data_IF_824566673688
#
_entry.id   IF_824566673688
#
_cell.length_a   1.000
_cell.length_b   1.000
_cell.length_c   1.000
_cell.angle_alpha   90.00
_cell.angle_beta   90.00
_cell.angle_gamma   90.00
#
_symmetry.space_group_name_H-M   'P 1'
#
loop_
_entity.id
_entity.type
_entity.pdbx_description
1 polymer ?
#
# COMPACT_ATOMS: atom_id res chain seq x y z
N UNK A 1 -7.39 11.95 -10.11
CA UNK A 1 -6.21 11.75 -11.03
C UNK A 1 -6.26 9.81 -11.31
N UNK A 2 -6.74 9.59 -12.15
CA UNK A 2 -6.74 8.19 -12.38
C UNK A 2 -5.59 7.67 -13.33
N UNK A 3 -4.57 6.97 -12.86
CA UNK A 3 -3.27 6.53 -13.74
C UNK A 3 -3.81 5.38 -14.81
N UNK A 4 -3.70 5.36 -16.32
CA UNK A 4 -4.11 4.17 -16.47
C UNK A 4 -2.88 3.71 -17.66
N UNK A 5 -1.72 3.75 -17.36
CA UNK A 5 -0.77 3.30 -18.02
C UNK A 5 1.39 4.17 -17.63
N UNK A 6 1.88 3.30 -17.72
CA UNK A 6 3.35 4.08 -17.30
C UNK A 6 3.62 4.02 -18.94
N UNK A 7 4.84 4.85 -19.10
CA UNK A 7 5.87 4.88 -20.20
C UNK A 7 6.99 3.82 -20.23
N UNK A 8 7.19 3.35 -18.78
CA UNK A 8 8.45 2.39 -18.32
C UNK A 8 7.98 1.05 -19.35
N UNK A 9 8.63 0.45 -20.30
CA UNK A 9 8.51 -0.77 -20.84
C UNK A 9 9.27 -1.94 -19.50
N UNK A 10 8.15 -2.79 -19.73
CA UNK A 10 8.48 -4.20 -18.43
C UNK A 10 9.57 -4.95 -19.30
N UNK A 11 10.09 -5.63 -18.61
CA UNK A 11 11.19 -6.36 -19.21
C UNK A 11 11.39 -7.86 -18.84
N UNK A 12 10.63 -8.41 -17.91
CA UNK A 12 10.20 -9.86 -17.49
C UNK A 12 8.65 -9.91 -17.27
N UNK A 13 8.06 -10.90 -17.42
CA UNK A 13 6.69 -11.36 -16.79
C UNK A 13 6.32 -10.75 -15.65
N UNK A 14 5.68 -9.80 -15.01
CA UNK A 14 5.28 -9.69 -13.75
C UNK A 14 4.60 -10.92 -13.29
N UNK A 15 5.42 -12.01 -12.38
CA UNK A 15 4.43 -13.13 -11.78
C UNK A 15 4.46 -13.10 -10.73
N UNK A 16 4.69 -11.65 -9.72
CA UNK A 16 4.44 -11.36 -8.17
C UNK A 16 3.39 -10.36 -8.81
N UNK A 17 3.55 -9.81 -9.41
CA UNK A 17 2.44 -8.44 -9.55
C UNK A 17 1.10 -9.28 -9.69
N UNK A 18 0.82 -9.72 -10.54
CA UNK A 18 0.21 -10.81 -11.59
C UNK A 18 -0.70 -11.04 -10.12
N UNK A 19 0.54 -12.68 -9.50
CA UNK A 19 0.31 -13.59 -8.24
C UNK A 19 -0.57 -12.63 -7.29
N UNK A 20 0.34 -11.73 -6.73
CA UNK A 20 -0.89 -10.69 -5.87
C UNK A 20 -2.25 -10.43 -6.29
N UNK A 21 -2.37 -9.31 -7.45
CA UNK A 21 -3.38 -9.13 -7.99
C UNK A 21 -4.26 -10.78 -7.43
N UNK A 22 -4.09 -11.86 -8.26
CA UNK A 22 -5.20 -12.81 -8.34
C UNK A 22 -5.31 -13.04 -6.87
N UNK A 23 -4.36 -13.33 -5.82
CA UNK A 23 -4.09 -13.15 -4.29
C UNK A 23 -5.30 -12.50 -3.67
N UNK A 24 -5.75 -10.89 -4.38
CA UNK A 24 -6.35 -9.80 -3.58
C UNK A 24 -7.95 -10.37 -4.17
N UNK A 25 -7.98 -10.69 -5.28
CA UNK A 25 -9.23 -11.29 -5.80
C UNK A 25 -9.83 -12.42 -5.24
N UNK A 26 -9.36 -13.67 -5.24
CA UNK A 26 -9.36 -14.43 -4.59
C UNK A 26 -9.83 -14.16 -3.24
N UNK A 27 -8.78 -13.24 -2.42
CA UNK A 27 -9.86 -13.00 -1.11
C UNK A 27 -10.93 -12.22 -0.94
N UNK A 28 -10.98 -11.27 -1.84
CA UNK A 28 -12.12 -10.60 -2.40
C UNK A 28 -13.82 -11.37 -2.79
N UNK A 29 -13.30 -12.11 -3.40
CA UNK A 29 -14.65 -12.98 -3.82
C UNK A 29 -14.89 -13.89 -2.72
N UNK A 30 -14.25 -14.25 -1.46
CA UNK A 30 -14.28 -14.96 -0.42
C UNK A 30 -14.52 -14.07 0.35
N UNK A 31 -14.39 -12.47 0.87
CA UNK A 31 -15.24 -11.80 1.29
C UNK A 31 -16.88 -11.36 1.27
N UNK A 32 -16.93 -11.59 -0.64
CA UNK A 32 -18.43 -11.44 -0.91
C UNK A 32 -19.26 -12.59 -0.57
N UNK A 33 -18.58 -14.29 -0.31
CA UNK A 33 -19.58 -14.93 0.76
C UNK A 33 -20.09 -14.86 1.81
N UNK A 34 -21.07 -15.73 2.38
CA UNK A 34 -21.84 -15.07 3.41
C UNK A 34 -20.50 -15.46 4.69
N UNK A 35 -20.61 -14.61 5.65
CA UNK A 35 -21.61 -13.59 6.28
C UNK A 35 -21.66 -12.57 5.64
N UNK A 36 -20.48 -12.17 4.82
CA UNK A 36 -20.49 -10.78 3.68
C UNK A 36 -19.55 -10.09 4.64
N UNK A 37 -18.66 -9.06 3.38
CA UNK A 37 -17.95 -8.23 3.54
C UNK A 37 -17.31 -7.64 4.87
N UNK A 38 -18.50 -6.93 5.59
CA UNK A 38 -18.61 -5.98 6.94
C UNK A 38 -18.06 -7.41 7.89
N UNK A 39 -18.47 -8.70 8.12
CA UNK A 39 -18.60 -9.10 9.16
C UNK A 39 -16.88 -10.41 8.78
N UNK A 40 -16.43 -10.40 7.67
CA UNK A 40 -15.22 -10.75 7.59
C UNK A 40 -14.38 -9.87 7.74
N UNK A 41 -14.56 -8.28 7.44
CA UNK A 41 -13.77 -6.85 7.43
C UNK A 41 -13.43 -7.15 9.20
N UNK A 42 -14.62 -7.11 10.39
CA UNK A 42 -14.72 -7.35 11.10
C UNK A 42 -13.90 -8.47 12.19
N UNK A 43 -14.15 -9.65 11.71
CA UNK A 43 -13.40 -10.81 12.31
C UNK A 43 -11.51 -11.00 11.43
N UNK A 44 -11.51 -10.67 10.60
CA UNK A 44 -10.03 -10.86 10.10
C UNK A 44 -9.46 -9.64 9.63
N UNK A 45 -9.67 -8.46 9.89
CA UNK A 45 -9.04 -7.17 9.43
C UNK A 45 -8.21 -6.89 10.67
N UNK A 46 -6.92 -6.34 10.56
CA UNK A 46 -5.71 -5.38 11.67
C UNK A 46 -6.52 -4.83 12.28
N UNK A 47 -5.91 -4.91 13.56
CA UNK A 47 -6.64 -3.72 14.53
C UNK A 47 -5.51 -3.14 15.22
N UNK A 48 -5.27 -2.11 15.63
CA UNK A 48 -3.90 -1.46 16.20
C UNK A 48 -3.97 -1.76 17.69
N UNK A 49 -4.79 -1.90 17.91
CA UNK A 49 -5.20 -2.53 19.38
C UNK A 49 -5.10 -3.77 20.20
N UNK A 50 -4.65 -4.81 19.05
CA UNK A 50 -4.47 -5.89 18.92
C UNK A 50 -2.31 -6.04 19.41
N UNK A 51 -2.08 -4.46 18.91
CA UNK A 51 -0.42 -4.71 19.42
C UNK A 51 -0.41 -4.33 20.87
N UNK A 52 -1.03 -3.42 21.49
CA UNK A 52 -1.51 -2.82 22.91
C UNK A 52 -3.02 -2.07 23.10
N UNK A 53 -3.01 -2.37 24.34
CA UNK A 53 -4.29 -1.37 24.92
C UNK A 53 -5.67 -2.66 24.86
N UNK A 54 -6.87 -2.19 24.84
CA UNK A 54 -8.18 -2.69 24.96
C UNK A 54 -8.46 -2.41 23.80
N UNK A 55 -9.49 -3.44 22.93
CA UNK A 55 -9.75 -3.52 21.80
C UNK A 55 -11.31 -3.28 22.55
N UNK A 56 -11.85 -2.33 21.41
CA UNK A 56 -13.00 -2.24 21.94
C UNK A 56 -14.21 -2.66 20.60
N UNK A 57 -14.29 -3.87 20.36
CA UNK A 57 -14.95 -4.31 18.72
C UNK A 57 -16.77 -4.38 19.35
N UNK A 58 -17.49 -4.75 18.33
CA UNK A 58 -18.61 -5.32 18.52
C UNK A 58 -18.68 -6.33 18.75
N UNK A 59 -19.94 -6.39 19.54
CA UNK A 59 -20.31 -7.97 20.63
C UNK A 59 -20.49 -9.13 19.45
N UNK A 60 -19.10 -10.21 19.92
CA UNK A 60 -18.77 -11.44 19.23
C UNK A 60 -17.80 -11.27 18.67
N UNK A 61 -17.04 -10.53 18.24
CA UNK A 61 -15.79 -10.12 17.43
C UNK A 61 -14.51 -9.99 18.55
N UNK A 62 -13.10 -10.56 17.93
CA UNK A 62 -12.11 -10.44 18.71
C UNK A 62 -10.90 -10.43 17.59
N UNK A 63 -9.85 -9.17 18.09
CA UNK A 63 -9.14 -8.89 17.38
C UNK A 63 -8.12 -9.94 17.17
N UNK A 64 -8.00 -10.83 15.82
CA UNK A 64 -6.49 -11.66 15.88
C UNK A 64 -5.29 -11.33 16.43
N UNK A 65 -4.40 -11.80 16.52
CA UNK A 65 -3.09 -11.87 16.81
C UNK A 65 -2.36 -10.63 16.04
N UNK A 66 -1.75 -9.93 16.23
CA UNK A 66 -1.16 -8.77 15.52
C UNK A 66 -0.42 -9.29 14.58
N UNK A 67 -0.21 -9.96 14.27
CA UNK A 67 0.96 -10.65 13.17
C UNK A 67 0.07 -11.33 12.29
N UNK A 68 -0.97 -12.14 12.58
CA UNK A 68 -2.02 -12.57 12.10
C UNK A 68 -2.62 -11.41 11.20
N UNK A 69 -3.43 -10.62 12.20
CA UNK A 69 -4.33 -9.74 11.74
C UNK A 69 -3.33 -8.61 10.83
N UNK A 70 -1.97 -8.38 11.07
CA UNK A 70 -1.18 -7.46 9.60
C UNK A 70 -1.28 -8.38 8.13
N UNK A 71 -1.01 -10.05 8.24
CA UNK A 71 -0.79 -9.83 7.01
C UNK A 71 -2.49 -10.37 6.40
N UNK A 72 -3.12 -10.75 7.14
CA UNK A 72 -4.42 -10.91 6.68
C UNK A 72 -5.02 -9.40 6.26
N UNK A 73 -5.06 -8.54 6.77
CA UNK A 73 -5.79 -7.10 6.61
C UNK A 73 -4.84 -6.78 5.28
N UNK A 74 -3.79 -6.82 4.44
CA UNK A 74 -3.09 -6.80 3.86
C UNK A 74 -4.01 -7.21 2.61
N UNK A 75 -4.46 -8.33 2.77
CA UNK A 75 -5.55 -8.51 0.98
C UNK A 75 -6.60 -8.41 0.92
N UNK A 76 -7.21 -8.02 2.48
CA UNK A 76 -8.72 -7.62 2.45
C UNK A 76 -9.08 -6.25 2.23
N UNK A 77 -10.46 -6.35 1.90
CA UNK A 77 -10.68 -4.48 1.01
C UNK A 77 -12.43 -4.91 1.45
N UNK A 78 -12.54 -3.44 1.42
CA UNK A 78 -14.38 -3.03 2.00
C UNK A 78 -14.82 -2.53 0.82
N UNK A 79 -14.38 -2.78 -0.15
CA UNK A 79 -15.60 -2.64 -1.03
C UNK A 79 -14.92 -2.39 -3.09
N UNK A 80 -15.84 -2.39 -3.59
CA UNK A 80 -14.96 -2.76 -5.11
C UNK A 80 -14.18 -1.25 -5.48
N UNK A 81 -14.61 -0.17 -5.34
CA UNK A 81 -13.46 0.52 -5.52
C UNK A 81 -12.57 0.95 -4.50
N UNK A 82 -12.38 0.04 -3.91
CA UNK A 82 -10.87 0.43 -2.71
C UNK A 82 -10.07 -1.07 -3.64
N UNK A 83 -10.52 -2.33 -3.69
CA UNK A 83 -9.65 -3.25 -4.47
C UNK A 83 -9.32 -2.91 -5.73
N UNK A 84 -10.55 -2.41 -6.45
CA UNK A 84 -10.02 -2.21 -8.22
C UNK A 84 -8.97 -0.95 -8.25
N UNK A 85 -8.97 -0.26 -7.52
CA UNK A 85 -7.51 0.83 -6.96
C UNK A 85 -6.58 0.42 -6.64
N UNK A 86 -6.61 -0.65 -5.94
CA UNK A 86 -5.31 -0.68 -5.40
C UNK A 86 -5.04 -1.57 -6.64
N UNK A 87 -5.59 -2.72 -7.41
CA UNK A 87 -4.98 -3.44 -8.43
C UNK A 87 -4.47 -2.99 -9.48
N UNK A 88 -5.50 -1.81 -9.54
CA UNK A 88 -5.02 -0.69 -10.98
C UNK A 88 -3.82 -0.13 -10.79
N UNK A 89 -3.26 0.36 -9.54
CA UNK A 89 -2.34 1.26 -8.88
C UNK A 89 -0.88 -0.13 -8.88
N UNK A 90 -1.14 -1.57 -8.34
CA UNK A 90 -0.46 -2.21 -9.02
C UNK A 90 0.11 -3.03 -9.78
N UNK A 91 -0.96 -2.70 -10.91
CA UNK A 91 -0.35 -2.88 -12.56
C UNK A 91 -0.25 -2.24 -12.55
N UNK A 92 -0.07 -1.07 -12.51
CA UNK A 92 0.70 -0.15 -13.38
C UNK A 92 2.36 0.05 -12.85
N UNK A 93 2.38 0.42 -11.77
CA UNK A 93 3.96 0.07 -11.20
C UNK A 93 4.35 -0.34 -10.74
N UNK A 94 3.81 -2.24 -10.48
CA UNK A 94 4.51 -3.05 -9.70
C UNK A 94 5.41 -3.59 -10.82
N UNK A 95 4.81 -4.06 -11.74
CA UNK A 95 6.01 -4.61 -12.83
C UNK A 95 7.71 -3.88 -12.86
N UNK A 96 7.54 -2.90 -12.95
CA UNK A 96 8.82 -2.01 -13.13
C UNK A 96 9.33 -2.09 -11.84
N UNK A 97 8.96 -2.22 -10.55
CA UNK A 97 9.53 -2.54 -9.45
C UNK A 97 9.87 -3.82 -9.27
N UNK A 98 9.59 -4.38 -9.65
CA UNK A 98 9.51 -6.22 -9.66
C UNK A 98 10.59 -6.58 -10.35
N UNK A 99 10.75 -5.65 -11.88
CA UNK A 99 11.56 -5.86 -12.53
C UNK A 99 13.19 -5.20 -12.19
N UNK A 100 12.91 -4.42 -10.83
CA UNK A 100 13.91 -3.99 -10.10
C UNK A 100 14.86 -5.00 -9.08
N UNK A 101 14.07 -5.43 -8.62
CA UNK A 101 14.21 -6.28 -7.57
C UNK A 101 14.57 -7.87 -7.69
N UNK A 102 13.72 -8.46 -8.67
CA UNK A 102 13.59 -9.67 -9.51
C UNK A 102 12.20 -10.23 -8.43
N UNK A 103 11.59 -11.14 -9.27
CA UNK A 103 10.56 -11.90 -8.74
C UNK A 103 10.18 -12.27 -7.23
N UNK A 104 11.10 -12.95 -6.69
CA UNK A 104 11.58 -12.91 -5.12
C UNK A 104 11.60 -11.99 -4.05
N UNK A 105 12.76 -11.20 -4.71
CA UNK A 105 12.93 -9.76 -3.69
C UNK A 105 12.05 -9.07 -3.91
N UNK A 106 11.11 -8.86 -4.83
CA UNK A 106 10.24 -7.93 -4.82
C UNK A 106 8.96 -8.73 -4.18
N UNK A 107 8.44 -9.98 -3.65
CA UNK A 107 7.63 -10.55 -3.15
C UNK A 107 8.14 -10.52 -1.35
N UNK A 108 9.10 -10.65 -0.84
CA UNK A 108 9.30 -10.17 0.29
C UNK A 108 9.18 -8.67 0.50
N UNK A 109 10.11 -7.92 -0.50
CA UNK A 109 10.25 -6.51 -0.20
C UNK A 109 8.45 -5.79 0.08
N UNK A 110 7.16 -6.56 -1.10
CA UNK A 110 6.17 -5.50 -0.91
C UNK A 110 5.29 -5.91 0.44
N UNK A 111 5.65 -7.63 0.85
CA UNK A 111 5.36 -8.13 2.21
C UNK A 111 5.75 -7.04 3.37
N UNK A 112 7.44 -6.62 3.34
CA UNK A 112 7.91 -5.97 4.42
C UNK A 112 7.26 -4.43 3.87
N UNK A 113 7.22 -4.00 2.64
CA UNK A 113 6.74 -2.50 2.76
C UNK A 113 5.26 -2.58 3.40
N UNK A 114 4.35 -3.54 3.35
CA UNK A 114 3.15 -3.49 4.07
C UNK A 114 3.21 -3.89 5.31
N UNK A 115 4.03 -4.57 6.02
CA UNK A 115 4.75 -4.70 7.20
C UNK A 115 4.76 -3.23 8.05
N UNK A 116 5.56 -2.40 7.50
CA UNK A 116 6.11 -0.78 7.66
C UNK A 116 5.09 0.00 8.24
N UNK A 117 3.89 -0.18 6.76
CA UNK A 117 2.72 0.56 6.31
C UNK A 117 2.05 0.64 7.77
N UNK A 118 1.72 -0.65 8.05
CA UNK A 118 0.96 -1.06 9.17
C UNK A 118 1.36 -0.73 10.58
N UNK A 119 2.61 -0.87 10.69
CA UNK A 119 3.37 -0.28 12.06
C UNK A 119 3.37 1.03 12.01
N UNK A 120 3.60 2.02 10.87
CA UNK A 120 3.35 3.32 10.93
C UNK A 120 2.08 3.34 11.43
N UNK A 121 0.80 3.51 10.87
CA UNK A 121 -0.33 3.92 11.15
C UNK A 121 -1.05 2.85 12.59
N UNK A 122 -0.30 2.38 13.26
CA UNK A 122 -0.67 1.55 14.40
C UNK A 122 0.30 2.21 15.36
N UNK A 123 1.27 3.15 15.24
CA UNK A 123 2.17 3.74 15.91
C UNK A 123 1.06 5.11 16.29
N UNK A 124 0.71 6.18 14.73
CA UNK A 124 0.50 7.32 15.04
C UNK A 124 -1.27 6.90 15.63
N UNK A 125 -1.81 6.08 15.65
CA UNK A 125 -3.32 5.44 15.97
C UNK A 125 -3.09 5.59 17.44
N UNK A 126 -1.96 4.70 18.08
CA UNK A 126 -2.01 4.31 19.35
C UNK A 126 -1.49 5.97 20.68
N UNK A 127 -0.69 6.34 19.75
CA UNK A 127 0.28 7.69 20.01
C UNK A 127 -1.02 8.82 20.20
N UNK A 128 -1.86 8.99 18.87
CA UNK A 128 -2.32 10.10 19.03
C UNK A 128 -4.19 10.28 18.67
N UNK A 129 -4.26 8.80 18.56
CA UNK A 129 -5.61 8.85 17.60
C UNK A 129 -6.73 8.16 18.77
N UNK A 130 -6.23 7.62 19.70
CA UNK A 130 -7.11 7.16 20.90
C UNK A 130 -7.75 5.56 20.43
N UNK A 131 -8.46 5.01 21.80
CA UNK A 131 -8.88 3.75 22.04
C UNK A 131 -9.78 3.61 20.98
N UNK A 132 -10.44 4.41 20.40
CA UNK A 132 -11.76 3.95 19.62
C UNK A 132 -11.01 3.82 18.27
N UNK A 133 -10.45 4.74 18.35
CA UNK A 133 -9.39 4.55 16.56
C UNK A 133 -8.53 3.66 16.31
N UNK A 134 -8.05 2.99 17.33
CA UNK A 134 -7.32 1.85 17.66
C UNK A 134 -7.94 0.57 17.40
N UNK A 135 -9.26 0.99 17.63
CA UNK A 135 -10.53 -0.61 17.55
C UNK A 135 -11.19 -0.32 16.49
N UNK A 136 -10.64 0.44 15.21
CA UNK A 136 -10.88 0.18 13.73
C UNK A 136 -10.18 -0.33 12.74
N UNK A 137 -10.79 -1.64 12.38
CA UNK A 137 -10.02 -2.16 11.45
C UNK A 137 -9.28 -1.68 10.45
N UNK A 138 -8.09 -2.23 10.21
CA UNK A 138 -7.21 -1.48 8.99
C UNK A 138 -6.87 -2.62 8.11
N UNK A 139 -7.22 -2.27 6.93
CA UNK A 139 -7.45 -3.12 5.60
C UNK A 139 -6.81 -2.81 4.51
N UNK A 140 -6.48 -3.53 3.54
CA UNK A 140 -6.02 -3.14 2.08
C UNK A 140 -4.53 -3.39 1.86
N UNK A 141 -4.32 -3.45 0.52
CA UNK A 141 -3.09 -3.69 -0.32
C UNK A 141 -2.53 -2.37 0.17
N UNK A 142 -3.17 -1.46 0.15
CA UNK A 142 -2.35 0.08 -0.27
C UNK A 142 -1.19 0.52 0.06
N UNK A 143 -0.75 -0.06 1.26
CA UNK A 143 0.29 0.19 2.17
C UNK A 143 1.57 0.06 1.69
N UNK A 144 1.26 -1.51 1.45
CA UNK A 144 2.57 -1.97 0.27
C UNK A 144 2.56 -1.37 -0.63
N UNK A 145 1.61 -0.89 -1.59
CA UNK A 145 1.41 -0.85 -2.68
C UNK A 145 1.49 1.16 -2.57
N UNK A 146 2.11 1.45 -1.43
CA UNK A 146 2.50 2.75 -1.43
C UNK A 146 3.85 2.88 -1.63
N UNK A 147 4.39 1.95 -0.64
CA UNK A 147 5.55 1.35 -1.13
C UNK A 147 6.24 1.21 -2.26
N UNK A 148 5.25 0.37 -2.87
CA UNK A 148 5.52 0.12 -4.61
C UNK A 148 5.69 1.86 -5.77
N UNK A 149 5.11 2.62 -5.05
CA UNK A 149 4.73 4.22 -5.43
C UNK A 149 6.08 4.59 -5.29
N UNK A 150 6.28 4.81 -3.45
CA UNK A 150 7.58 5.68 -3.24
C UNK A 150 9.06 4.73 -3.94
N UNK A 151 8.58 3.40 -3.98
CA UNK A 151 10.09 3.04 -4.84
C UNK A 151 10.37 3.69 -6.00
N UNK A 152 9.02 3.53 -6.97
CA UNK A 152 8.53 3.91 -8.60
C UNK A 152 8.98 5.63 -8.81
N UNK A 153 8.42 6.38 -7.94
CA UNK A 153 9.03 7.66 -7.73
C UNK A 153 10.49 7.97 -7.81
N UNK A 154 11.33 6.84 -7.04
CA UNK A 154 13.01 7.28 -7.09
C UNK A 154 13.26 6.54 -8.46
N UNK A 155 13.04 5.39 -8.65
CA UNK A 155 13.77 4.71 -9.15
C UNK A 155 13.32 5.38 -11.36
N UNK A 156 12.27 5.40 -11.25
CA UNK A 156 11.61 6.42 -12.50
C UNK A 156 11.51 7.55 -12.44
N UNK A 157 11.96 8.38 -12.28
CA UNK A 157 11.64 9.62 -12.04
C UNK A 157 11.04 10.25 -13.26
N UNK A 158 11.59 10.31 -14.14
CA UNK A 158 11.68 10.95 -15.94
C UNK A 158 10.15 10.13 -16.44
N UNK A 159 9.86 9.21 -16.14
CA UNK A 159 8.78 7.99 -16.75
C UNK A 159 7.76 9.04 -16.55
N UNK A 160 6.30 8.75 -17.60
CA UNK A 160 5.30 9.71 -17.95
C UNK A 160 4.17 8.89 -17.52
N UNK A 161 3.39 9.25 -16.73
CA UNK A 161 1.94 8.32 -16.53
C UNK A 161 0.67 9.29 -17.03
N UNK A 162 0.21 8.19 -18.39
CA UNK A 162 -1.28 8.75 -18.88
C UNK A 162 -1.89 8.61 -18.13
N UNK A 163 -2.71 9.65 -17.36
CA UNK A 163 -3.54 10.07 -16.41
C UNK A 163 -5.07 10.60 -17.25
N UNK A 164 -5.77 10.28 -16.68
CA UNK A 164 -7.12 10.90 -17.07
C UNK A 164 -7.64 11.55 -15.64
N UNK A 165 -7.70 13.08 -16.22
CA UNK A 165 -8.15 14.24 -15.22
C UNK A 165 -9.22 14.91 -15.56
N UNK A 166 -10.46 14.30 -14.60
CA UNK A 166 -11.59 14.50 -14.88
C UNK A 166 -12.25 13.86 -16.69
N UNK A 167 -12.06 14.59 -17.66
CA UNK A 167 -12.36 13.98 -19.35
C UNK A 167 -11.22 14.12 -19.98
N UNK A 168 -10.05 14.74 -19.33
CA UNK A 168 -8.86 14.94 -20.39
C UNK A 168 -7.85 13.68 -20.12
N UNK A 169 -7.39 13.45 -20.79
CA UNK A 169 -5.92 12.23 -21.33
C UNK A 169 -4.50 13.23 -21.07
N UNK A 170 -3.73 12.82 -20.20
CA UNK A 170 -2.85 13.69 -20.18
C UNK A 170 -1.30 12.79 -19.76
N UNK A 171 -0.59 12.75 -20.53
CA UNK A 171 0.83 12.48 -19.70
C UNK A 171 1.39 13.50 -19.11
N UNK A 172 1.72 13.09 -17.48
CA UNK A 172 2.31 13.80 -16.33
C UNK A 172 3.49 12.54 -16.03
N UNK A 173 4.44 13.68 -15.80
CA UNK A 173 5.62 13.12 -15.05
C UNK A 173 5.27 12.14 -13.88
N UNK A 174 5.85 11.12 -13.49
CA UNK A 174 5.77 10.23 -12.78
C UNK A 174 5.76 10.81 -11.00
N UNK A 175 7.03 11.95 -10.82
CA UNK A 175 7.41 12.55 -10.11
C UNK A 175 6.26 13.20 -9.98
N UNK A 176 5.82 13.89 -10.81
CA UNK A 176 4.61 14.74 -10.35
C UNK A 176 2.70 14.47 -9.78
N UNK A 177 2.97 13.05 -11.07
CA UNK A 177 1.45 12.06 -10.22
C UNK A 177 1.77 12.02 -9.04
N UNK A 178 2.78 10.97 -8.41
CA UNK A 178 3.04 10.17 -6.84
C UNK A 178 3.64 11.45 -6.27
N UNK A 179 4.12 12.46 -6.01
CA UNK A 179 4.45 13.53 -5.57
C UNK A 179 3.15 14.09 -4.80
N UNK A 180 2.41 15.05 -5.64
CA UNK A 180 0.76 14.98 -5.26
C UNK A 180 0.06 14.65 -4.78
N UNK A 181 0.10 13.10 -5.45
CA UNK A 181 -0.59 11.98 -4.66
C UNK A 181 -0.17 12.11 -3.04
N UNK A 182 1.56 12.20 -2.97
CA UNK A 182 2.09 11.36 -1.94
C UNK A 182 1.49 12.61 -0.53
N UNK A 183 1.61 14.22 -1.53
CA UNK A 183 1.23 15.55 -0.47
C UNK A 183 -0.14 15.33 -0.22
N UNK A 184 -1.09 15.13 -0.98
CA UNK A 184 -2.45 14.52 -0.77
C UNK A 184 -2.80 13.82 0.52
N UNK A 185 -1.91 12.88 0.47
CA UNK A 185 -2.12 11.48 1.58
C UNK A 185 -1.33 12.39 3.32
N UNK A 186 -0.58 13.10 2.93
CA UNK A 186 -0.01 13.47 4.27
C UNK A 186 -0.62 14.62 4.53
N UNK A 187 -1.81 15.54 3.86
CA UNK A 187 -2.38 16.62 4.29
C UNK A 187 -3.61 15.83 4.73
N UNK A 188 -4.18 14.96 3.98
CA UNK A 188 -5.32 14.38 4.47
C UNK A 188 -5.38 13.40 5.96
N UNK A 189 -4.20 12.84 5.83
CA UNK A 189 -3.39 12.39 7.18
C UNK A 189 -3.22 13.30 8.31
N UNK A 190 -2.97 14.37 8.54
CA UNK A 190 -2.52 15.71 9.35
C UNK A 190 -3.92 16.06 9.53
N UNK A 191 -4.95 16.13 8.58
CA UNK A 191 -6.39 16.85 9.11
C UNK A 191 -7.63 15.72 10.13
N UNK A 192 -6.77 14.47 9.93
CA UNK A 192 -7.83 13.28 10.36
C UNK A 192 -7.01 13.29 11.75
N UNK A 193 -5.61 13.97 11.93
CA UNK A 193 -5.21 13.85 13.93
C UNK A 193 -5.68 14.86 14.41
N UNK A 194 -6.07 16.33 13.66
CA UNK A 194 -7.32 17.11 14.14
C UNK A 194 -8.37 16.88 14.58
N UNK A 195 -8.94 16.34 13.68
CA UNK A 195 -10.18 15.72 13.90
C UNK A 195 -10.91 14.20 13.70
N UNK A 196 -9.95 13.74 14.97
CA UNK A 196 -10.26 12.44 15.10
C UNK A 196 -11.79 11.40 14.63
N UNK A 197 -12.66 12.36 14.70
CA UNK A 197 -14.03 12.16 15.17
C UNK A 197 -14.62 12.30 13.64
N UNK A 198 -13.91 12.58 12.44
CA UNK A 198 -13.71 12.81 10.89
C UNK A 198 -13.24 12.28 10.10
N UNK A 199 -12.33 11.20 10.63
CA UNK A 199 -11.94 9.99 9.83
C UNK A 199 -12.66 9.19 9.42
N UNK A 200 -12.48 9.50 7.91
CA UNK A 200 -13.51 8.25 6.99
C UNK A 200 -12.72 6.80 6.49
N UNK A 201 -12.66 6.32 7.49
CA UNK A 201 -12.03 5.13 7.52
C UNK A 201 -10.62 4.78 7.19
N UNK A 202 -9.83 5.82 5.99
CA UNK A 202 -8.65 5.18 5.63
C UNK A 202 -7.31 5.50 6.40
N UNK A 203 -6.58 4.34 6.17
CA UNK A 203 -5.44 4.25 6.98
C UNK A 203 -4.17 5.35 6.10
N UNK A 204 -4.13 7.17 6.35
CA UNK A 204 -3.50 7.91 5.56
C UNK A 204 -1.63 7.20 5.90
N UNK A 205 -1.90 6.80 7.33
CA UNK A 205 -0.29 6.90 7.66
C UNK A 205 0.33 5.46 7.29
N UNK A 206 -0.57 4.65 6.88
CA UNK A 206 -0.46 3.49 5.84
C UNK A 206 0.69 4.00 4.68
N UNK A 207 -0.33 4.64 3.94
CA UNK A 207 0.64 5.35 2.92
C UNK A 207 1.47 5.65 2.87
N UNK A 208 1.61 6.88 3.83
CA UNK A 208 2.65 7.83 4.14
C UNK A 208 3.83 6.70 4.38
N UNK A 209 3.91 5.86 5.77
CA UNK A 209 4.84 4.85 6.20
C UNK A 209 5.39 4.07 4.92
N UNK A 210 4.29 3.53 4.34
CA UNK A 210 4.70 2.24 2.64
C UNK A 210 5.65 3.25 2.16
N UNK A 211 4.90 4.32 1.48
CA UNK A 211 5.94 5.03 0.52
C UNK A 211 7.10 5.89 0.91
N UNK A 212 7.32 6.15 1.98
CA UNK A 212 8.46 6.46 2.82
C UNK A 212 9.61 5.35 2.53
N UNK A 213 9.23 4.22 3.07
CA UNK A 213 9.50 2.70 3.14
C UNK A 213 10.47 2.91 1.78
N UNK A 214 9.51 2.88 0.96
CA UNK A 214 9.63 2.85 -1.02
C UNK A 214 10.73 3.76 -1.35
N UNK A 215 10.46 4.95 -0.42
CA UNK A 215 11.99 6.11 -0.73
C UNK A 215 12.88 5.87 -0.61
N UNK A 216 13.25 5.08 0.62
CA UNK A 216 14.19 4.76 1.53
C UNK A 216 15.19 3.62 0.53
N UNK A 217 14.06 2.68 0.61
CA UNK A 217 14.42 1.23 0.25
C UNK A 217 14.97 1.79 -2.37
N UNK A 218 14.28 2.64 -2.40
CA UNK A 218 13.88 2.91 -3.61
C UNK A 218 15.80 3.79 -3.92
N UNK A 219 16.01 4.39 -2.93
CA UNK A 219 17.31 5.39 -3.00
C UNK A 219 18.58 4.42 -2.78
N UNK A 220 18.96 3.50 -1.99
CA UNK A 220 19.65 1.78 -1.81
C UNK A 220 20.06 1.63 -2.69
N UNK A 221 18.84 1.40 -3.77
CA UNK A 221 18.67 0.35 -5.31
C UNK A 221 19.20 1.02 -6.09
N UNK A 222 19.01 2.47 -6.38
CA UNK A 222 19.53 3.32 -7.42
C UNK A 222 21.31 3.61 -6.97
N UNK A 223 21.35 3.40 -5.67
CA UNK A 223 22.96 3.36 -5.18
C UNK A 223 23.94 2.79 -5.49
N UNK A 224 23.03 1.41 -5.60
CA UNK A 224 23.69 0.21 -6.25
C UNK A 224 23.89 0.10 -7.60
N UNK A 225 22.61 1.02 -7.79
CA UNK A 225 23.37 0.68 -9.60
C UNK A 225 23.83 1.30 -10.17
N UNK A 226 24.41 2.44 -9.50
CA UNK A 226 25.50 3.53 -9.98
C UNK A 226 27.17 3.60 -9.81
N UNK A 227 27.41 2.34 -9.03
CA UNK A 227 28.50 1.78 -9.05
C UNK A 227 29.20 1.18 -9.98
N UNK A 228 30.07 0.93 -10.32
CA UNK A 228 30.80 0.53 -12.01
C UNK A 228 31.32 -0.97 -11.53
N UNK A 229 30.50 -1.53 -12.17
CA UNK A 229 30.97 -2.96 -11.79
C UNK A 229 32.30 -3.14 -12.27
N UNK A 230 33.14 -2.88 -11.52
CA UNK A 230 34.89 -3.39 -11.78
C UNK A 230 34.87 -4.51 -12.33
N UNK A 231 34.93 -4.36 -13.35
CA UNK A 231 35.14 -5.90 -14.48
C UNK A 231 37.30 -6.04 -13.92
N UNK A 232 36.74 -7.20 -12.77
CA UNK A 232 37.53 -7.41 -12.76
C UNK A 232 38.29 -8.28 -13.72
N UNK A 233 39.10 -7.50 -14.59
CA UNK A 233 40.05 -8.26 -15.31
C UNK A 233 41.05 -9.04 -14.42
N UNK A 234 41.43 -9.81 -14.71
CA UNK A 234 42.34 -11.22 -14.20
C UNK A 234 42.64 -12.43 -15.79
#
# INVERSE_FOLDING_TARGET
MLPLRDSVPGRTTPYVTVGLIVANFLVWFWELSSPGVDVHVFRDGYYPCALHGPCHLPLGFHALPWYEGVFTGMFMHAGWEHILGNMLFLWIFGNNVEDTLGHVGFLFWYLAAGVVAMAAQTFVTLEFAGVHAASVPNIGASGAIAGVLGAYFVLFPGARVLTLIFFIIREIPAVWFLGIWFLLQAYTGGISLLHPQSGGGVAFFAHIGGFAFGVVTGLLLAARRREPRQLYLR
#
